data_IF_239857044768
#
_entry.id   IF_239857044768
#
_cell.length_a   1.000
_cell.length_b   1.000
_cell.length_c   1.000
_cell.angle_alpha   90.00
_cell.angle_beta   90.00
_cell.angle_gamma   90.00
#
_symmetry.space_group_name_H-M   'P 1'
#
loop_
_entity.id
_entity.type
_entity.pdbx_description
1 polymer ?
#
# COMPACT_ATOMS: atom_id res chain seq x y z
N UNK A 1 25.11 -13.42 -10.66
CA UNK A 1 25.97 -12.54 -11.04
C UNK A 1 26.86 -11.84 -9.97
N UNK A 2 26.45 -11.12 -8.94
CA UNK A 2 27.34 -10.64 -7.91
C UNK A 2 28.27 -11.32 -7.26
N UNK A 3 27.52 -12.85 -6.80
CA UNK A 3 28.25 -14.16 -6.21
C UNK A 3 29.50 -14.81 -7.80
N UNK A 4 28.82 -14.57 -8.76
CA UNK A 4 30.29 -15.09 -9.82
C UNK A 4 31.04 -14.01 -9.39
N UNK A 5 30.87 -12.50 -9.68
CA UNK A 5 31.65 -11.81 -9.55
C UNK A 5 32.49 -11.50 -8.40
N UNK A 6 31.83 -12.21 -7.22
CA UNK A 6 33.08 -12.48 -6.00
C UNK A 6 33.72 -13.85 -5.82
N UNK A 7 33.59 -14.36 -7.55
CA UNK A 7 34.12 -15.63 -7.53
C UNK A 7 33.79 -16.79 -6.17
N UNK A 8 32.89 -16.51 -5.75
CA UNK A 8 31.72 -17.85 -4.79
C UNK A 8 30.49 -17.75 -5.79
N UNK A 9 30.61 -19.04 -6.74
CA UNK A 9 29.36 -19.12 -7.48
C UNK A 9 28.59 -20.14 -6.05
N UNK A 10 27.42 -19.96 -5.24
CA UNK A 10 26.25 -20.73 -4.75
C UNK A 10 25.29 -21.61 -5.80
N UNK A 11 25.22 -22.76 -5.94
CA UNK A 11 24.05 -22.84 -6.53
C UNK A 11 22.61 -22.41 -5.47
N UNK A 12 21.20 -22.50 -6.24
CA UNK A 12 20.69 -21.77 -5.47
C UNK A 12 19.47 -22.64 -4.49
N UNK A 13 20.24 -24.19 -4.43
CA UNK A 13 19.99 -24.91 -3.59
C UNK A 13 20.45 -24.78 -2.18
N UNK A 14 21.74 -24.48 -2.38
CA UNK A 14 22.66 -24.33 -1.58
C UNK A 14 21.79 -22.88 -0.69
N UNK A 15 22.08 -21.61 -1.88
CA UNK A 15 21.45 -20.59 -1.18
C UNK A 15 20.27 -20.58 -0.51
N UNK A 16 19.24 -21.86 -0.49
CA UNK A 16 17.85 -21.74 0.19
C UNK A 16 18.42 -22.32 1.27
N UNK A 17 18.91 -23.59 1.06
CA UNK A 17 19.58 -24.28 2.68
C UNK A 17 20.06 -23.22 3.66
N UNK A 18 21.04 -22.37 3.43
CA UNK A 18 21.24 -21.15 3.90
C UNK A 18 20.37 -19.98 5.02
N UNK A 19 18.98 -19.75 4.10
CA UNK A 19 18.25 -18.70 4.22
C UNK A 19 17.26 -19.54 4.46
N UNK A 20 16.81 -20.54 4.69
CA UNK A 20 15.51 -20.84 4.56
C UNK A 20 15.60 -20.99 6.67
N UNK A 21 16.54 -21.46 7.48
CA UNK A 21 16.88 -21.40 8.60
C UNK A 21 16.92 -20.16 9.32
N UNK A 22 17.18 -19.14 8.27
CA UNK A 22 17.54 -17.79 9.20
C UNK A 22 16.03 -17.12 8.78
N UNK A 23 15.16 -17.88 7.94
CA UNK A 23 13.76 -17.55 7.43
C UNK A 23 12.35 -17.92 8.60
N UNK A 24 12.99 -18.91 9.29
CA UNK A 24 12.51 -19.65 9.77
C UNK A 24 12.55 -18.65 11.50
N UNK A 25 13.77 -18.68 12.05
CA UNK A 25 14.49 -17.88 12.87
C UNK A 25 13.60 -16.50 12.88
N UNK A 26 13.61 -15.66 12.48
CA UNK A 26 12.93 -14.58 12.23
C UNK A 26 11.45 -14.56 12.03
N UNK A 27 10.69 -15.56 12.01
CA UNK A 27 9.38 -15.26 12.10
C UNK A 27 8.57 -14.72 13.33
N UNK A 28 8.94 -14.79 14.45
CA UNK A 28 8.59 -14.13 15.39
C UNK A 28 9.09 -12.55 15.70
N UNK A 29 9.76 -12.49 15.01
CA UNK A 29 10.08 -10.67 14.79
C UNK A 29 9.47 -10.58 13.97
N UNK A 30 8.77 -11.08 12.56
CA UNK A 30 7.81 -10.96 11.81
C UNK A 30 6.23 -10.70 12.44
N UNK A 31 6.06 -11.99 12.81
CA UNK A 31 4.81 -11.60 14.04
C UNK A 31 4.81 -10.65 15.07
N UNK A 32 5.72 -9.77 15.36
CA UNK A 32 5.60 -8.86 16.38
C UNK A 32 5.57 -7.54 15.24
N UNK A 33 6.07 -7.63 14.29
CA UNK A 33 6.04 -6.41 13.24
C UNK A 33 4.70 -6.44 12.98
N UNK A 34 3.73 -7.57 12.32
CA UNK A 34 2.61 -7.52 12.08
C UNK A 34 1.93 -7.00 13.28
N UNK A 35 1.41 -7.35 14.50
CA UNK A 35 0.92 -6.77 15.72
C UNK A 35 1.37 -5.36 16.02
N UNK A 36 2.36 -4.74 15.96
CA UNK A 36 2.74 -3.36 16.24
C UNK A 36 1.86 -2.71 14.85
N UNK A 37 2.03 -2.98 13.37
CA UNK A 37 1.53 -2.67 12.52
C UNK A 37 -0.13 -2.74 12.81
N UNK A 38 -0.89 -4.20 13.09
CA UNK A 38 -2.53 -4.02 13.12
C UNK A 38 -2.86 -2.61 14.46
N UNK A 39 -2.35 -2.51 15.56
CA UNK A 39 -2.35 -0.97 16.32
C UNK A 39 -1.66 -0.08 15.66
N UNK A 40 -1.48 0.33 14.57
CA UNK A 40 -1.12 1.60 14.00
C UNK A 40 -2.38 2.73 14.18
N UNK A 41 -2.26 3.28 13.65
CA UNK A 41 -3.45 4.39 13.67
C UNK A 41 -3.98 4.80 12.19
N UNK A 42 -3.09 4.83 11.46
CA UNK A 42 -3.04 4.73 9.52
C UNK A 42 -2.16 3.95 9.36
N UNK A 43 -3.11 3.07 8.24
CA UNK A 43 -2.47 2.35 7.61
C UNK A 43 -2.61 2.45 5.80
N UNK A 44 -1.71 2.34 5.12
CA UNK A 44 -1.50 2.51 3.79
C UNK A 44 -1.45 1.24 3.43
N UNK A 45 -2.30 0.50 1.99
CA UNK A 45 -1.65 -0.56 1.37
C UNK A 45 -2.37 -0.55 -0.06
N UNK A 46 -1.77 -1.15 -0.73
CA UNK A 46 -1.93 -1.76 -2.29
C UNK A 46 -1.12 -3.09 -2.34
N UNK A 47 -1.68 -3.41 -3.72
CA UNK A 47 -1.25 -4.56 -4.40
C UNK A 47 -0.31 -4.35 -5.34
N UNK A 48 0.04 -5.36 -6.35
CA UNK A 48 0.67 -5.11 -7.55
C UNK A 48 0.81 -7.06 -8.19
N UNK A 49 0.42 -7.39 -9.45
CA UNK A 49 0.97 -8.59 -9.60
C UNK A 49 1.68 -9.10 -9.39
N UNK A 50 2.29 -10.70 -8.78
CA UNK A 50 3.37 -11.74 -8.74
C UNK A 50 2.66 -12.95 -9.48
N UNK A 51 3.93 -13.71 -10.18
CA UNK A 51 3.56 -15.23 -10.42
C UNK A 51 4.23 -16.13 -9.58
N UNK A 52 3.73 -16.91 -9.36
CA UNK A 52 3.49 -18.26 -8.39
C UNK A 52 4.00 -19.02 -9.36
N UNK A 53 4.82 -20.36 -9.64
CA UNK A 53 4.55 -21.08 -10.37
C UNK A 53 3.91 -22.20 -9.94
N UNK A 54 3.86 -22.73 -9.16
CA UNK A 54 3.76 -23.68 -8.36
C UNK A 54 2.30 -23.74 -8.30
N UNK A 55 1.35 -22.49 -8.14
CA UNK A 55 0.02 -22.23 -8.06
C UNK A 55 -1.12 -22.69 -9.28
N UNK A 56 0.27 -22.57 -10.42
CA UNK A 56 -0.64 -22.99 -12.23
C UNK A 56 -0.24 -24.16 -12.06
N UNK A 57 0.55 -24.92 -11.52
CA UNK A 57 1.33 -26.16 -11.81
C UNK A 57 -0.20 -27.08 -11.74
N UNK A 58 -0.14 -28.05 -12.35
CA UNK A 58 -1.60 -29.10 -12.32
C UNK A 58 -0.72 -30.25 -11.80
N UNK A 59 -1.41 -30.60 -10.48
CA UNK A 59 -0.90 -31.85 -9.50
C UNK A 59 -0.55 -31.11 -8.29
N UNK A 60 0.29 -29.82 -8.52
CA UNK A 60 0.87 -29.57 -7.37
C UNK A 60 -0.40 -28.91 -6.14
N UNK A 61 0.43 -29.61 -4.59
CA UNK A 61 -0.88 -29.49 -3.44
C UNK A 61 -1.07 -27.86 -3.24
N UNK A 62 -0.55 -26.87 -3.85
CA UNK A 62 -0.39 -25.49 -3.28
C UNK A 62 -1.61 -24.79 -4.50
N UNK A 63 -1.97 -25.76 -5.89
CA UNK A 63 -2.59 -25.77 -6.49
C UNK A 63 -4.16 -26.10 -6.67
N UNK A 64 -4.08 -27.38 -5.83
CA UNK A 64 -5.25 -28.15 -5.34
C UNK A 64 -6.00 -27.45 -4.02
N UNK A 65 -5.00 -26.91 -2.94
CA UNK A 65 -5.45 -25.81 -2.27
C UNK A 65 -5.93 -24.64 -2.81
N UNK A 66 -5.35 -23.77 -3.85
CA UNK A 66 -6.09 -22.80 -4.01
C UNK A 66 -7.59 -23.16 -4.71
N UNK A 67 -7.56 -24.22 -5.45
CA UNK A 67 -8.83 -24.58 -6.20
C UNK A 67 -9.81 -24.46 -5.06
N UNK A 68 -9.56 -25.40 -4.07
CA UNK A 68 -10.64 -25.35 -3.01
C UNK A 68 -10.97 -24.41 -2.52
N UNK A 69 -9.91 -23.01 -2.07
CA UNK A 69 -10.27 -22.18 -0.85
C UNK A 69 -10.78 -21.02 -1.54
N UNK A 70 -10.56 -20.68 -3.30
CA UNK A 70 -10.52 -19.24 -4.11
C UNK A 70 -10.28 -20.28 -5.43
N UNK A 71 -11.61 -20.72 -5.73
CA UNK A 71 -12.10 -21.82 -6.86
C UNK A 71 -11.84 -20.56 -8.11
N UNK A 72 -12.36 -19.39 -7.92
CA UNK A 72 -12.52 -18.39 -8.57
C UNK A 72 -11.62 -17.60 -8.92
N UNK A 73 -10.28 -17.50 -8.05
CA UNK A 73 -9.08 -16.25 -8.21
C UNK A 73 -7.98 -17.17 -9.19
N UNK A 74 -7.41 -16.77 -10.60
CA UNK A 74 -6.97 -16.45 -11.60
C UNK A 74 -5.76 -15.61 -11.26
N UNK A 75 -5.52 -14.69 -10.50
CA UNK A 75 -4.36 -14.17 -10.14
C UNK A 75 -3.74 -13.94 -8.56
N UNK A 76 -2.19 -13.74 -8.47
CA UNK A 76 -1.48 -13.98 -7.69
C UNK A 76 -1.05 -12.38 -7.57
N UNK A 77 -0.95 -11.58 -6.19
CA UNK A 77 -0.45 -10.28 -6.30
C UNK A 77 0.37 -10.20 -4.94
N UNK A 78 1.51 -9.46 -4.85
CA UNK A 78 2.30 -8.79 -3.23
C UNK A 78 1.35 -7.60 -3.28
N UNK A 79 0.52 -7.79 -1.93
CA UNK A 79 0.50 -6.33 -0.77
C UNK A 79 1.63 -5.72 -0.45
N UNK A 80 1.27 -4.75 -0.31
CA UNK A 80 2.39 -3.83 0.32
C UNK A 80 1.01 -3.40 1.66
N UNK A 81 1.40 -3.86 2.80
CA UNK A 81 0.89 -2.81 3.93
C UNK A 81 2.08 -1.50 4.75
N UNK A 82 2.00 -0.74 4.62
CA UNK A 82 2.70 0.37 5.54
C UNK A 82 2.03 1.28 6.16
N UNK A 83 2.30 0.86 7.76
CA UNK A 83 1.66 1.36 9.07
C UNK A 83 2.76 2.29 9.53
N UNK A 84 1.81 3.54 9.87
CA UNK A 84 2.74 4.44 10.29
C UNK A 84 2.39 4.45 12.28
N UNK A 85 3.22 3.77 12.70
CA UNK A 85 3.67 3.43 14.40
C UNK A 85 4.18 4.29 14.77
N UNK A 86 3.61 5.37 15.44
CA UNK A 86 4.31 6.52 16.54
C UNK A 86 5.75 6.76 15.76
N UNK A 87 6.78 7.02 15.91
CA UNK A 87 8.04 7.15 15.36
C UNK A 87 8.49 6.15 14.38
N UNK A 88 8.33 5.22 14.22
CA UNK A 88 8.80 4.27 13.06
C UNK A 88 7.75 3.49 11.77
N UNK A 89 7.97 3.53 11.12
CA UNK A 89 7.21 3.09 9.95
C UNK A 89 7.01 1.60 10.01
N UNK A 90 6.13 0.73 9.75
CA UNK A 90 6.58 -0.76 9.47
C UNK A 90 5.86 -1.21 8.08
N UNK A 91 6.46 -1.73 7.35
CA UNK A 91 6.52 -1.83 6.18
C UNK A 91 5.96 -3.85 6.05
N UNK A 92 5.01 -4.05 5.98
CA UNK A 92 4.64 -5.62 5.21
C UNK A 92 4.26 -6.15 3.97
N UNK A 93 4.97 -7.28 3.60
CA UNK A 93 4.61 -7.38 2.25
C UNK A 93 3.87 -9.43 2.33
N UNK A 94 2.97 -9.46 1.34
CA UNK A 94 1.75 -10.89 1.75
C UNK A 94 1.56 -10.79 0.20
N UNK A 95 2.47 -12.21 -0.73
CA UNK A 95 2.24 -13.01 -1.80
C UNK A 95 1.48 -14.05 -1.22
N UNK A 96 0.69 -14.08 -2.35
CA UNK A 96 -0.49 -14.58 -2.65
C UNK A 96 -1.66 -14.99 -3.42
N UNK A 97 -2.68 -15.18 -3.19
CA UNK A 97 -4.05 -15.09 -4.12
C UNK A 97 -4.56 -14.06 -3.65
N UNK A 98 -4.78 -13.50 -1.95
CA UNK A 98 -5.26 -12.35 -1.44
C UNK A 98 -5.46 -11.31 -1.76
N UNK A 99 -6.18 -10.58 -2.08
CA UNK A 99 -6.06 -9.18 -2.29
C UNK A 99 -5.78 -7.87 -0.97
N UNK A 100 -5.36 -6.78 -1.09
CA UNK A 100 -4.97 -5.91 -0.65
C UNK A 100 -5.84 -5.62 0.48
N UNK A 101 -6.93 -5.31 0.59
CA UNK A 101 -8.09 -5.51 1.37
C UNK A 101 -8.07 -6.88 2.12
N UNK A 102 -8.00 -7.82 1.76
CA UNK A 102 -7.56 -9.04 2.62
C UNK A 102 -6.69 -9.33 3.66
N UNK A 103 -5.49 -8.97 2.74
CA UNK A 103 -4.42 -8.91 3.55
C UNK A 103 -4.35 -8.00 4.92
N UNK A 104 -5.00 -6.68 4.47
CA UNK A 104 -5.51 -6.11 5.63
C UNK A 104 -5.87 -6.38 6.73
N UNK A 105 -7.35 -6.64 6.38
CA UNK A 105 -8.31 -7.48 7.11
C UNK A 105 -7.31 -8.41 8.24
N UNK A 106 -6.25 -9.66 7.40
CA UNK A 106 -5.88 -10.40 8.59
C UNK A 106 -4.69 -9.44 9.33
N UNK A 107 -4.46 -8.68 9.12
CA UNK A 107 -3.68 -7.89 9.78
C UNK A 107 -4.46 -7.49 11.09
N UNK A 108 -5.75 -6.75 10.45
CA UNK A 108 -6.70 -5.82 11.43
C UNK A 108 -7.12 -7.26 12.53
N UNK A 109 -7.18 -8.29 12.04
CA UNK A 109 -7.57 -9.19 13.48
C UNK A 109 -6.63 -8.99 14.51
N UNK A 110 -5.20 -8.69 14.81
CA UNK A 110 -4.29 -8.60 15.76
C UNK A 110 -4.46 -7.41 16.28
N UNK A 111 -5.54 -6.39 15.63
CA UNK A 111 -5.50 -5.10 16.50
C UNK A 111 -6.32 -5.08 17.99
N UNK A 112 -6.01 -4.33 19.08
CA UNK A 112 -6.46 -4.06 20.03
C UNK A 112 -7.90 -4.01 20.33
N UNK A 113 -8.48 -4.44 20.97
CA UNK A 113 -10.47 -4.00 20.76
C UNK A 113 -10.19 -2.78 21.59
N UNK A 114 -9.66 -2.04 22.26
CA UNK A 114 -9.71 -0.71 23.24
C UNK A 114 -9.40 0.42 21.97
N UNK A 115 -8.81 -0.06 20.80
CA UNK A 115 -8.02 1.04 20.25
C UNK A 115 -9.01 1.60 19.12
N UNK A 116 -8.82 2.90 18.74
CA UNK A 116 -10.02 3.75 18.29
C UNK A 116 -9.78 3.06 16.28
N UNK A 117 -10.66 2.92 15.63
CA UNK A 117 -10.90 2.70 14.07
C UNK A 117 -9.58 3.26 13.45
N UNK A 118 -8.71 2.79 12.85
CA UNK A 118 -7.49 3.04 11.96
C UNK A 118 -7.86 3.69 10.64
N UNK A 119 -7.07 4.78 10.13
CA UNK A 119 -7.14 5.43 8.63
C UNK A 119 -6.42 4.08 7.85
N UNK A 120 -7.29 4.32 7.13
CA UNK A 120 -6.64 2.83 5.79
C UNK A 120 -6.70 4.19 4.51
N UNK A 121 -5.67 4.10 4.23
CA UNK A 121 -5.62 4.63 3.11
C UNK A 121 -4.97 3.91 1.80
N UNK A 122 -5.98 3.95 0.77
CA UNK A 122 -5.32 3.01 -0.55
C UNK A 122 -6.57 3.85 -1.57
N UNK A 123 -6.18 3.08 -2.50
CA UNK A 123 -7.01 3.18 -4.05
C UNK A 123 -8.52 3.28 -4.05
N UNK A 124 -9.33 3.43 -4.76
CA UNK A 124 -10.74 3.26 -4.88
C UNK A 124 -11.17 2.12 -5.25
N UNK A 125 -10.32 0.98 -5.93
CA UNK A 125 -10.55 -0.29 -5.80
C UNK A 125 -11.57 -1.37 -4.99
N UNK A 126 -12.86 -1.50 -5.07
CA UNK A 126 -13.28 -2.34 -4.46
C UNK A 126 -12.56 -3.95 -4.25
N UNK A 127 -11.48 -4.18 -4.60
CA UNK A 127 -10.68 -5.31 -4.07
C UNK A 127 -9.79 -4.98 -2.35
N UNK A 128 -9.82 -3.51 -2.46
CA UNK A 128 -8.71 -2.92 -1.54
C UNK A 128 -9.68 -2.64 -0.39
N UNK A 129 -11.15 -1.95 -0.98
CA UNK A 129 -11.85 -1.97 0.69
C UNK A 129 -12.14 -3.37 1.67
N UNK A 130 -11.80 -3.36 2.65
CA UNK A 130 -11.95 -4.14 3.21
C UNK A 130 -13.90 -3.94 4.25
N UNK A 131 -14.59 -4.34 3.90
CA UNK A 131 -15.90 -3.79 4.42
C UNK A 131 -16.20 -4.88 5.70
N UNK A 132 -15.31 -5.53 5.99
CA UNK A 132 -15.60 -6.29 7.27
C UNK A 132 -14.61 -5.77 8.21
N UNK A 133 -13.58 -4.73 8.26
CA UNK A 133 -12.85 -4.15 9.14
C UNK A 133 -13.47 -2.36 9.45
N UNK A 134 -13.33 -2.38 10.99
CA UNK A 134 -13.88 -1.55 11.53
C UNK A 134 -12.52 -0.04 11.17
N UNK A 135 -13.12 0.83 10.12
CA UNK A 135 -11.92 1.47 9.26
C UNK A 135 -12.32 2.98 8.74
N UNK A 136 -11.46 4.14 9.43
CA UNK A 136 -11.90 5.49 8.64
C UNK A 136 -11.40 5.36 6.97
N UNK A 137 -11.56 5.22 6.24
CA UNK A 137 -11.68 4.92 4.67
C UNK A 137 -11.40 6.32 4.11
N UNK A 138 -10.05 6.06 3.44
CA UNK A 138 -9.53 7.32 2.94
C UNK A 138 -9.24 7.23 1.41
N UNK A 139 -9.38 7.56 0.40
CA UNK A 139 -8.63 7.55 -0.98
C UNK A 139 -7.73 8.37 -1.35
N UNK A 140 -7.12 7.72 -2.26
CA UNK A 140 -5.85 8.45 -2.75
C UNK A 140 -6.10 9.71 -3.59
N UNK A 141 -6.00 10.66 -3.55
CA UNK A 141 -6.38 12.11 -4.32
C UNK A 141 -5.25 11.87 -5.92
N UNK A 142 -4.44 11.22 -5.55
CA UNK A 142 -3.37 11.18 -6.67
C UNK A 142 -4.00 10.18 -7.82
N UNK A 143 -4.56 9.14 -7.13
CA UNK A 143 -5.68 8.39 -8.69
C UNK A 143 -6.34 9.39 -9.20
N UNK A 144 -7.30 10.04 -8.31
CA UNK A 144 -8.19 10.85 -8.64
C UNK A 144 -7.92 11.64 -9.61
N UNK A 145 -6.55 12.65 -9.64
CA UNK A 145 -5.86 13.66 -10.32
C UNK A 145 -5.69 12.48 -11.55
N UNK A 146 -5.02 11.36 -11.43
CA UNK A 146 -4.18 10.42 -12.91
C UNK A 146 -5.06 10.70 -13.75
N UNK A 147 -7.08 10.39 -13.22
CA UNK A 147 -7.74 10.07 -14.42
C UNK A 147 -7.65 11.38 -15.35
N UNK A 148 -7.68 12.82 -14.46
CA UNK A 148 -7.91 14.00 -15.53
C UNK A 148 -6.44 14.03 -16.25
N UNK A 149 -5.12 13.61 -15.77
CA UNK A 149 -4.39 13.58 -16.84
C UNK A 149 -4.36 12.79 -18.13
N UNK A 150 -4.93 11.51 -17.27
CA UNK A 150 -5.00 10.95 -19.02
C UNK A 150 -6.17 11.00 -19.96
N UNK A 151 -7.42 12.14 -19.60
CA UNK A 151 -7.93 12.63 -20.64
C UNK A 151 -7.60 13.97 -20.68
N UNK A 152 -6.98 14.73 -20.19
CA UNK A 152 -6.40 16.41 -20.94
C UNK A 152 -6.06 16.66 -22.22
N UNK A 153 -5.55 15.60 -22.96
CA UNK A 153 -5.11 15.49 -24.43
C UNK A 153 -6.71 16.61 -25.25
N UNK A 154 -7.73 15.11 -24.74
CA UNK A 154 -9.14 15.81 -25.02
C UNK A 154 -10.17 16.69 -24.77
N UNK A 155 -10.02 17.55 -23.64
CA UNK A 155 -10.13 18.36 -23.04
C UNK A 155 -9.09 18.83 -21.95
N UNK A 156 -8.62 19.81 -22.61
CA UNK A 156 -7.30 20.50 -22.19
C UNK A 156 -7.78 21.44 -21.05
N UNK A 157 -8.55 22.55 -21.32
CA UNK A 157 -8.92 23.59 -20.40
C UNK A 157 -9.70 22.87 -19.26
N UNK A 158 -10.87 22.16 -19.21
CA UNK A 158 -11.46 21.67 -18.22
C UNK A 158 -10.85 20.73 -17.45
N UNK A 159 -9.90 20.08 -17.96
CA UNK A 159 -8.60 19.11 -17.10
C UNK A 159 -7.60 20.34 -16.58
N UNK A 160 -7.17 21.21 -17.21
CA UNK A 160 -6.45 22.19 -16.65
C UNK A 160 -7.08 23.20 -15.22
N UNK A 161 -8.18 23.26 -15.14
CA UNK A 161 -8.84 24.03 -13.98
C UNK A 161 -8.86 23.26 -13.23
N UNK A 162 -9.40 21.43 -13.00
CA UNK A 162 -8.98 20.64 -12.24
C UNK A 162 -7.58 20.62 -11.45
N UNK A 163 -6.61 20.17 -12.35
CA UNK A 163 -5.52 20.16 -12.25
C UNK A 163 -4.61 21.20 -11.71
N UNK A 164 -5.21 22.50 -11.86
CA UNK A 164 -4.59 23.94 -10.72
C UNK A 164 -5.17 23.66 -9.78
N UNK A 165 -6.35 22.94 -9.25
CA UNK A 165 -7.24 23.62 -8.09
C UNK A 165 -6.81 22.29 -6.86
N UNK A 166 -6.47 21.09 -7.64
CA UNK A 166 -5.51 19.98 -7.12
C UNK A 166 -4.01 20.68 -7.05
N UNK A 167 -3.30 21.06 -7.56
CA UNK A 167 -2.03 21.98 -7.61
C UNK A 167 -1.93 22.67 -6.44
N UNK A 168 -2.88 23.63 -5.95
CA UNK A 168 -3.35 23.65 -4.52
C UNK A 168 -3.47 23.55 -3.47
N UNK A 169 -3.92 22.46 -3.29
CA UNK A 169 -4.52 21.14 -2.40
C UNK A 169 -3.09 20.67 -2.05
N UNK A 170 -2.00 20.70 -3.16
CA UNK A 170 -0.75 19.69 -2.84
C UNK A 170 0.51 20.91 -2.24
N UNK A 171 0.19 22.36 -2.78
CA UNK A 171 1.08 23.33 -2.01
C UNK A 171 0.95 23.50 -0.77
N UNK A 172 -0.51 23.19 -0.14
CA UNK A 172 -0.81 23.61 1.01
C UNK A 172 -0.17 22.27 1.75
N UNK A 173 -0.44 21.05 1.33
CA UNK A 173 -0.22 19.90 1.75
C UNK A 173 1.37 20.54 1.82
N UNK A 174 2.31 20.53 1.26
CA UNK A 174 3.85 20.56 0.85
C UNK A 174 4.35 21.98 2.14
N UNK A 175 3.22 22.93 2.29
CA UNK A 175 3.74 24.09 3.41
C UNK A 175 3.20 23.65 5.28
N UNK A 176 2.38 22.49 5.20
CA UNK A 176 1.84 22.05 6.41
C UNK A 176 3.30 21.59 6.60
N UNK A 177 3.56 20.18 5.48
CA UNK A 177 5.06 19.65 6.03
C UNK A 177 6.16 20.51 6.18
N UNK A 178 6.26 20.99 5.53
CA UNK A 178 7.61 22.27 5.82
C UNK A 178 7.42 22.82 7.24
N UNK A 179 6.09 23.39 7.49
CA UNK A 179 5.91 23.85 9.34
C UNK A 179 5.97 22.78 10.16
N UNK A 180 6.06 21.38 9.90
CA UNK A 180 5.95 20.40 10.38
C UNK A 180 4.84 20.65 11.71
N UNK A 181 3.60 20.46 11.14
CA UNK A 181 2.35 20.54 11.14
C UNK A 181 2.01 19.45 11.99
N UNK A 182 1.66 18.95 13.29
CA UNK A 182 0.95 18.01 13.94
C UNK A 182 -0.51 17.94 13.37
N UNK A 183 -1.03 16.73 13.34
CA UNK A 183 -2.17 16.09 12.92
C UNK A 183 -3.72 17.29 13.04
N UNK A 184 -3.98 17.65 13.99
CA UNK A 184 -4.86 18.48 14.38
C UNK A 184 -4.46 20.01 13.82
N UNK A 185 -3.61 20.89 13.99
CA UNK A 185 -2.74 22.05 13.25
C UNK A 185 -3.32 21.82 11.84
N UNK A 186 -2.86 20.55 11.27
CA UNK A 186 -2.34 20.01 10.19
C UNK A 186 -3.89 20.43 9.23
N UNK A 187 -4.78 19.23 10.26
CA UNK A 187 -6.70 19.07 9.65
C UNK A 187 -6.85 21.11 9.57
N UNK A 188 -6.46 21.72 10.37
CA UNK A 188 -6.74 23.14 10.63
C UNK A 188 -6.47 24.04 9.44
N UNK A 189 -5.29 23.74 8.94
CA UNK A 189 -4.67 24.54 7.96
C UNK A 189 -5.48 24.41 6.41
N UNK A 190 -5.78 22.44 6.18
CA UNK A 190 -6.27 22.02 5.10
C UNK A 190 -7.92 22.66 5.08
N UNK A 191 -8.17 23.12 6.32
CA UNK A 191 -9.89 23.42 6.40
C UNK A 191 -9.69 25.39 5.82
N UNK A 192 -8.60 25.97 6.26
CA UNK A 192 -8.47 26.73 6.09
C UNK A 192 -8.43 27.45 4.59
N UNK A 193 -7.53 26.47 3.99
CA UNK A 193 -7.01 26.56 2.76
C UNK A 193 -6.96 25.59 1.54
N UNK A 194 -7.20 24.75 1.86
CA UNK A 194 -7.94 23.76 0.75
C UNK A 194 -9.56 23.66 0.69
N UNK A 195 -10.15 23.22 1.67
CA UNK A 195 -11.60 23.51 1.87
C UNK A 195 -11.88 24.21 0.84
N UNK A 196 -11.89 25.63 0.58
CA UNK A 196 -12.65 26.71 -0.01
C UNK A 196 -12.46 26.02 -1.36
N UNK A 197 -10.54 25.87 -1.62
CA UNK A 197 -10.41 25.48 -3.49
C UNK A 197 -11.08 23.83 -3.34
N UNK A 198 -11.72 23.32 -2.69
CA UNK A 198 -12.63 21.75 -3.00
C UNK A 198 -13.98 21.94 -2.95
N UNK A 199 -14.32 22.95 -2.47
CA UNK A 199 -15.90 23.12 -2.29
C UNK A 199 -16.09 24.18 -4.00
N UNK A 200 -15.20 24.90 -4.67
CA UNK A 200 -15.21 25.45 -5.44
C UNK A 200 -15.53 24.36 -6.57
N UNK A 201 -14.58 23.49 -6.31
CA UNK A 201 -14.25 22.26 -7.61
C UNK A 201 -15.40 22.07 -7.24
N UNK A 202 -15.65 21.16 -6.41
CA UNK A 202 -17.22 20.52 -6.21
C UNK A 202 -18.31 20.83 -7.42
N UNK A 203 -18.40 22.12 -6.95
CA UNK A 203 -19.15 23.02 -7.70
C UNK A 203 -19.42 22.69 -8.73
N UNK A 204 -18.14 23.61 -9.29
CA UNK A 204 -18.01 23.07 -10.95
C UNK A 204 -18.11 21.90 -11.60
N UNK A 205 -17.38 21.03 -10.77
CA UNK A 205 -17.92 19.15 -11.59
C UNK A 205 -19.50 19.08 -11.62
N UNK A 206 -20.36 19.19 -10.60
CA UNK A 206 -21.69 19.27 -10.59
C UNK A 206 -22.37 20.08 -11.28
N UNK A 207 -21.72 21.58 -11.97
CA UNK A 207 -22.59 21.99 -13.04
C UNK A 207 -22.29 21.94 -14.16
N UNK A 208 -20.60 21.14 -14.86
CA UNK A 208 -20.62 20.29 -15.89
C UNK A 208 -21.59 19.20 -16.25
N UNK A 209 -21.97 18.78 -15.24
CA UNK A 209 -22.76 17.55 -14.76
C UNK A 209 -24.08 17.92 -15.12
N UNK A 210 -24.53 18.25 -14.15
CA UNK A 210 -26.03 18.78 -14.01
C UNK A 210 -26.56 19.62 -15.64
N UNK A 211 -26.21 20.42 -15.58
CA UNK A 211 -26.03 21.27 -16.90
C UNK A 211 -25.57 20.77 -18.04
N UNK A 212 -25.14 19.45 -18.26
CA UNK A 212 -24.99 18.72 -19.39
C UNK A 212 -24.26 19.27 -20.44
N UNK A 213 -23.14 19.93 -19.79
CA UNK A 213 -22.02 20.51 -20.20
C UNK A 213 -20.90 19.42 -21.03
N UNK A 214 -21.07 18.31 -19.75
CA UNK A 214 -20.16 17.42 -20.04
C UNK A 214 -21.19 15.93 -20.34
N UNK A 215 -21.02 15.34 -21.53
CA UNK A 215 -21.40 14.21 -21.82
C UNK A 215 -20.56 12.86 -20.62
N UNK A 216 -21.55 12.33 -19.82
CA UNK A 216 -21.26 11.46 -18.73
C UNK A 216 -20.01 10.10 -18.99
N UNK A 217 -20.26 9.46 -20.27
CA UNK A 217 -19.79 8.51 -20.84
C UNK A 217 -18.64 9.14 -21.49
N UNK A 218 -18.03 10.15 -21.68
CA UNK A 218 -17.20 10.74 -22.19
C UNK A 218 -15.77 10.46 -21.01
N UNK A 219 -14.79 10.82 -21.70
CA UNK A 219 -13.20 10.16 -20.78
C UNK A 219 -13.65 11.30 -19.62
N UNK A 220 -13.81 12.55 -20.12
CA UNK A 220 -14.09 13.88 -18.65
C UNK A 220 -14.94 13.65 -17.92
N UNK A 221 -16.38 12.99 -18.21
CA UNK A 221 -17.59 12.82 -18.03
C UNK A 221 -17.25 11.42 -16.99
N UNK A 222 -16.14 10.84 -16.98
CA UNK A 222 -16.16 9.85 -16.27
C UNK A 222 -14.87 10.28 -15.27
N UNK A 223 -13.89 10.88 -15.28
CA UNK A 223 -13.01 11.11 -14.24
C UNK A 223 -13.75 11.86 -13.31
N UNK A 224 -14.87 13.01 -13.80
CA UNK A 224 -15.61 13.90 -12.81
C UNK A 224 -16.74 13.09 -12.19
N UNK A 225 -17.00 11.71 -12.45
CA UNK A 225 -17.79 10.97 -11.93
C UNK A 225 -17.51 10.07 -10.67
N UNK A 226 -16.04 9.50 -11.57
CA UNK A 226 -15.32 9.15 -10.29
C UNK A 226 -15.24 10.20 -9.34
N UNK A 227 -14.49 11.41 -9.58
CA UNK A 227 -14.09 12.10 -8.34
C UNK A 227 -15.43 12.58 -7.55
N UNK A 228 -16.96 12.92 -8.21
CA UNK A 228 -17.91 13.19 -7.38
C UNK A 228 -18.37 11.60 -6.54
N UNK A 229 -18.46 10.79 -7.21
CA UNK A 229 -18.45 8.84 -6.79
C UNK A 229 -17.62 9.10 -5.05
N UNK A 230 -16.39 9.72 -5.22
CA UNK A 230 -15.93 9.05 -4.67
C UNK A 230 -14.95 10.16 -3.27
N UNK A 231 -15.86 11.47 -3.54
CA UNK A 231 -15.67 12.50 -3.11
C UNK A 231 -15.28 12.82 -1.60
N UNK A 232 -15.87 11.72 -0.69
CA UNK A 232 -16.03 12.04 1.21
C UNK A 232 -14.89 10.84 1.18
N UNK A 233 -14.18 9.74 0.89
CA UNK A 233 -13.23 9.66 0.89
C UNK A 233 -11.65 10.20 0.57
N UNK A 234 -11.83 10.45 -0.86
CA UNK A 234 -10.64 11.56 -1.36
C UNK A 234 -10.35 12.87 -0.65
N UNK A 235 -11.49 13.23 0.35
CA UNK A 235 -11.43 14.62 0.94
C UNK A 235 -11.34 14.01 2.76
N UNK A 236 -11.00 12.87 3.03
CA UNK A 236 -10.82 12.77 4.41
C UNK A 236 -9.98 13.48 5.10
N UNK A 237 -8.73 13.65 5.06
CA UNK A 237 -7.79 15.33 5.26
C UNK A 237 -8.54 16.03 5.31
N UNK A 238 -9.48 16.65 4.94
CA UNK A 238 -10.64 17.47 5.46
C UNK A 238 -11.31 17.60 6.84
N UNK A 239 -11.52 15.73 7.67
CA UNK A 239 -12.57 15.48 8.32
C UNK A 239 -11.68 15.17 9.63
N UNK A 240 -10.79 14.58 9.15
CA UNK A 240 -9.94 13.38 10.12
C UNK A 240 -8.37 13.78 10.41
N UNK A 241 -7.95 13.87 11.20
CA UNK A 241 -6.57 14.27 11.80
C UNK A 241 -5.84 13.56 11.56
N UNK A 242 -4.41 13.15 10.97
CA UNK A 242 -3.64 12.52 10.50
C UNK A 242 -4.15 11.45 9.02
N UNK A 243 -5.35 12.16 8.57
CA UNK A 243 -5.44 11.34 7.44
C UNK A 243 -4.47 12.33 6.21
N UNK A 244 -3.73 11.22 5.55
CA UNK A 244 -2.93 11.66 4.63
C UNK A 244 -3.77 12.04 3.27
N UNK A 245 -3.24 12.81 2.15
CA UNK A 245 -3.99 13.19 0.72
C UNK A 245 -4.00 11.79 0.11
N UNK A 246 -2.64 10.90 -0.15
CA UNK A 246 -2.70 10.45 -0.96
C UNK A 246 -1.85 8.59 -0.63
N UNK A 247 -1.70 8.01 -1.01
CA UNK A 247 -1.07 6.39 -0.49
C UNK A 247 0.45 6.74 -1.40
N UNK A 248 1.47 7.45 -2.00
CA UNK A 248 2.24 7.85 -2.78
C UNK A 248 3.79 7.09 -1.51
N UNK A 249 3.11 6.83 -0.54
CA UNK A 249 4.23 6.77 0.59
C UNK A 249 4.29 4.65 0.22
N UNK A 250 2.89 4.24 0.69
CA UNK A 250 2.93 2.67 -0.30
C UNK A 250 2.85 2.54 -1.76
N UNK A 251 2.47 3.31 -2.49
CA UNK A 251 3.39 3.31 -4.15
C UNK A 251 5.11 3.20 -4.24
N UNK A 252 5.30 3.88 -2.96
CA UNK A 252 7.02 3.99 -3.23
C UNK A 252 7.13 2.74 -2.26
N UNK A 253 7.04 2.07 -1.39
CA UNK A 253 7.14 0.98 -0.73
C UNK A 253 7.33 -0.48 -1.56
N UNK A 254 5.53 -0.27 -2.30
CA UNK A 254 5.76 -1.83 -3.39
C UNK A 254 6.53 -1.59 -4.13
N UNK A 255 7.23 -0.59 -4.68
CA UNK A 255 8.30 -0.31 -5.99
C UNK A 255 9.65 -1.72 -5.47
N UNK A 256 10.05 -1.75 -4.42
CA UNK A 256 10.35 -3.12 -3.69
C UNK A 256 9.98 -4.38 -4.63
N UNK A 257 8.49 -4.77 -4.38
CA UNK A 257 8.41 -6.05 -4.77
C UNK A 257 8.06 -6.00 -6.78
N UNK A 258 7.86 -4.64 -7.10
CA UNK A 258 8.24 -4.41 -8.25
C UNK A 258 8.99 -4.73 -9.06
N UNK A 259 10.15 -4.27 -8.37
CA UNK A 259 11.59 -4.66 -8.67
C UNK A 259 12.31 -6.06 -8.96
N UNK A 260 11.75 -6.55 -7.76
CA UNK A 260 11.73 -8.32 -7.39
C UNK A 260 11.19 -8.95 -8.23
N UNK A 261 9.92 -8.30 -8.96
CA UNK A 261 9.04 -9.27 -9.62
C UNK A 261 9.57 -8.97 -11.54
N UNK A 262 10.47 -7.81 -11.74
CA UNK A 262 10.72 -7.02 -12.70
C UNK A 262 12.39 -7.93 -13.34
N UNK A 263 13.21 -8.50 -11.93
CA UNK A 263 14.52 -9.32 -12.23
C UNK A 263 13.98 -10.32 -12.12
N UNK A 264 13.13 -11.36 -11.24
CA UNK A 264 13.28 -12.79 -10.77
C UNK A 264 11.99 -13.26 -11.68
N UNK A 265 11.20 -12.91 -12.06
CA UNK A 265 10.04 -12.80 -12.73
C UNK A 265 8.68 -13.63 -12.41
N UNK A 266 9.00 -14.37 -11.29
CA UNK A 266 7.90 -15.31 -10.76
C UNK A 266 8.97 -15.46 -9.07
N UNK A 267 8.17 -15.99 -8.36
CA UNK A 267 8.20 -17.26 -7.69
C UNK A 267 8.13 -18.66 -8.08
N UNK A 268 8.92 -20.00 -7.50
CA UNK A 268 8.87 -20.97 -7.96
C UNK A 268 7.70 -21.54 -7.15
N UNK A 269 7.51 -21.44 -5.61
CA UNK A 269 7.06 -21.79 -4.49
C UNK A 269 6.12 -20.77 -3.90
N UNK A 270 5.27 -21.03 -2.99
CA UNK A 270 4.01 -20.55 -1.68
C UNK A 270 5.12 -19.99 -1.27
N UNK A 271 6.36 -21.31 -0.24
CA UNK A 271 6.51 -20.98 0.66
C UNK A 271 7.91 -20.04 0.26
N UNK A 272 8.31 -20.22 -0.99
CA UNK A 272 9.31 -19.21 -1.52
C UNK A 272 8.71 -18.07 -1.54
N UNK A 273 7.70 -17.41 -1.75
CA UNK A 273 6.43 -16.26 -1.81
C UNK A 273 7.33 -15.35 -0.26
N UNK A 274 6.59 -16.77 0.60
CA UNK A 274 6.12 -15.98 2.08
C UNK A 274 7.83 -15.44 2.33
N UNK A 275 8.44 -16.60 2.05
CA UNK A 275 10.22 -16.21 2.54
C UNK A 275 10.69 -15.14 2.02
N UNK A 276 10.47 -15.21 0.79
CA UNK A 276 10.59 -13.38 0.07
C UNK A 276 9.74 -12.16 0.72
N UNK A 277 8.41 -12.52 0.90
CA UNK A 277 7.46 -11.31 1.78
C UNK A 277 8.25 -11.09 3.21
N UNK A 278 9.03 -11.95 4.39
CA UNK A 278 9.55 -12.15 5.54
C UNK A 278 10.88 -11.02 5.61
N UNK A 279 11.68 -11.41 4.44
CA UNK A 279 12.76 -10.68 4.50
C UNK A 279 12.76 -9.39 3.93
N UNK A 280 11.25 -8.99 2.73
CA UNK A 280 11.04 -7.65 2.14
C UNK A 280 10.66 -7.21 3.06
N UNK A 281 9.94 -7.18 4.36
CA UNK A 281 9.32 -6.95 5.08
C UNK A 281 10.53 -6.39 5.99
N UNK A 282 10.96 -7.66 6.68
CA UNK A 282 11.97 -6.91 7.35
C UNK A 282 13.44 -5.63 6.94
N UNK A 283 13.66 -6.08 5.88
CA UNK A 283 14.33 -4.97 4.99
C UNK A 283 13.68 -3.79 4.57
N UNK A 284 12.86 -3.64 3.94
CA UNK A 284 12.00 -2.21 3.93
C UNK A 284 11.93 -2.09 5.17
N UNK A 285 11.06 -2.19 6.28
CA UNK A 285 11.36 -1.73 7.82
C UNK A 285 12.49 -1.41 8.23
N UNK A 286 13.51 -2.13 8.50
CA UNK A 286 14.88 -1.34 8.44
C UNK A 286 15.53 0.11 7.64
N UNK A 287 15.11 -0.29 6.26
CA UNK A 287 15.17 0.82 5.62
C UNK A 287 14.31 2.32 6.17
N UNK A 288 13.46 2.06 5.94
CA UNK A 288 12.05 3.44 6.36
C UNK A 288 12.71 3.98 7.92
N UNK A 289 13.32 3.23 8.66
CA UNK A 289 13.65 3.45 10.11
C UNK A 289 15.46 4.08 10.11
N UNK A 290 15.96 3.93 8.83
CA UNK A 290 17.38 4.40 8.89
C UNK A 290 18.31 3.17 9.72
N UNK A 291 17.80 2.34 9.33
CA UNK A 291 18.67 1.00 9.99
C UNK A 291 19.46 -0.06 8.31
N UNK A 292 20.70 -0.47 9.12
CA UNK A 292 21.15 -1.38 8.24
C UNK A 292 20.60 -2.62 8.19
N UNK A 293 19.68 -3.03 7.40
CA UNK A 293 19.22 -4.30 6.54
C UNK A 293 20.16 -5.32 7.35
N UNK A 294 21.30 -5.67 6.72
CA UNK A 294 21.92 -6.37 6.83
C UNK A 294 22.77 -6.68 8.47
N UNK A 295 23.03 -5.75 9.20
CA UNK A 295 23.53 -5.94 10.76
C UNK A 295 22.01 -5.73 11.46
N UNK A 296 21.27 -5.23 10.78
CA UNK A 296 19.89 -6.46 11.75
C UNK A 296 19.77 -7.66 11.92
N UNK A 297 19.66 -8.20 10.20
CA UNK A 297 19.55 -9.78 10.10
C UNK A 297 20.59 -10.55 10.79
N UNK A 298 21.90 -9.96 10.89
CA UNK A 298 22.79 -10.75 11.57
C UNK A 298 23.04 -10.32 12.94
N UNK A 299 22.16 -9.70 13.70
CA UNK A 299 21.81 -9.41 15.08
C UNK A 299 20.37 -10.38 15.33
N UNK A 300 19.72 -10.64 14.76
CA UNK A 300 18.56 -11.97 14.80
C UNK A 300 19.64 -13.15 15.01
N UNK A 301 20.48 -13.27 13.64
CA UNK A 301 20.98 -14.74 13.79
C UNK A 301 21.97 -14.82 15.13
N UNK A 302 22.49 -13.87 15.69
CA UNK A 302 23.46 -13.71 16.54
C UNK A 302 22.51 -14.31 17.90
N UNK A 303 21.45 -13.69 17.94
CA UNK A 303 20.75 -13.99 19.05
C UNK A 303 19.91 -14.59 19.38
N UNK A 304 19.57 -15.90 18.90
CA UNK A 304 18.65 -16.58 17.78
C UNK A 304 17.45 -17.41 18.85
N UNK A 305 18.67 -17.46 19.95
CA UNK A 305 18.40 -18.10 21.39
C UNK A 305 16.68 -17.16 21.93
N UNK A 306 17.58 -16.32 21.79
CA UNK A 306 16.56 -14.71 22.83
C UNK A 306 15.23 -14.38 21.78
N UNK A 307 15.83 -14.44 20.66
CA UNK A 307 14.46 -14.33 19.54
C UNK A 307 13.27 -15.27 19.57
N UNK A 308 13.96 -16.52 20.01
CA UNK A 308 13.05 -17.51 19.84
C UNK A 308 12.14 -18.01 21.47
N UNK A 309 12.75 -17.47 22.17
CA UNK A 309 12.21 -17.48 23.76
C UNK A 309 11.12 -16.33 23.87
N UNK A 310 10.96 -15.64 23.02
CA UNK A 310 10.00 -14.55 22.99
C UNK A 310 9.01 -14.51 22.09
#
# INVERSE_FOLDING_TARGET
RLQQSLGVPLPESTQWELLAPLGELAQPVFAELVAQAANAPLLHHDDTTMRILDLRRPGSTSAAELARLAPHRKGTFTTNVLAEVASHPVALYFTGWQHAGENLAAVLRQRAADLAPPIQMCDALSRNVCPQSHTILGFCLSHARREFVTVAPSFPADCRHVLEALREVYRFEAEAKALGLAPEPRLVHHQTHSLPVLDHLKVWMREKIDGKHVEPNSGLGQAIGYMLKHWAPLTLFLRQPGAPLDNNRCEQALKMAILHRKNSLSYKTLLGAQTGDLFMSLINTCRLNRVNPFAYLLAIAKHAKEVASN
#
